data_IF_866889777582
#
_entry.id   IF_866889777582
#
_cell.length_a   1.000
_cell.length_b   1.000
_cell.length_c   1.000
_cell.angle_alpha   90.00
_cell.angle_beta   90.00
_cell.angle_gamma   90.00
#
_symmetry.space_group_name_H-M   'P 1'
#
loop_
_entity.id
_entity.type
_entity.pdbx_description
1 polymer ?
#
# COMPACT_ATOMS: atom_id res chain seq x y z
N UNK A 1 5.24 -1.43 -21.31
CA UNK A 1 6.90 -1.89 -21.22
C UNK A 1 7.03 -2.46 -22.39
N UNK A 2 5.75 -3.56 -23.26
CA UNK A 2 6.33 -4.24 -24.43
C UNK A 2 6.21 -3.10 -25.68
N UNK A 3 5.19 -1.97 -25.68
CA UNK A 3 4.99 -0.97 -26.33
C UNK A 3 6.78 -0.63 -26.56
N UNK A 4 6.98 0.14 -25.64
CA UNK A 4 8.32 0.90 -25.91
C UNK A 4 9.29 0.36 -26.19
N UNK A 5 9.49 -1.00 -26.04
CA UNK A 5 10.78 -1.87 -26.70
C UNK A 5 10.74 -2.52 -27.86
N UNK A 6 9.18 -2.28 -28.13
CA UNK A 6 9.17 -2.54 -29.98
C UNK A 6 9.45 -1.37 -30.45
N UNK A 7 9.16 0.11 -29.71
CA UNK A 7 9.56 1.12 -30.53
C UNK A 7 11.04 1.53 -30.48
N UNK A 8 11.47 0.94 -29.47
CA UNK A 8 13.28 0.74 -29.09
C UNK A 8 13.73 0.16 -30.16
N UNK A 9 13.64 -0.71 -30.65
CA UNK A 9 13.65 -2.00 -31.87
C UNK A 9 13.81 -1.52 -33.15
N UNK A 10 12.42 -1.42 -33.23
CA UNK A 10 12.15 -0.66 -34.41
C UNK A 10 12.99 0.67 -35.21
N UNK A 11 13.12 1.85 -34.29
CA UNK A 11 13.86 3.05 -34.42
C UNK A 11 15.47 2.44 -34.83
N UNK A 12 16.10 1.34 -33.78
CA UNK A 12 17.35 0.85 -34.14
C UNK A 12 17.71 -0.40 -35.11
N UNK A 13 16.55 -0.72 -35.78
CA UNK A 13 16.52 -1.23 -37.68
C UNK A 13 16.09 -0.14 -38.57
N UNK A 14 16.00 1.02 -38.02
CA UNK A 14 15.42 2.36 -39.02
C UNK A 14 16.73 3.71 -39.00
N UNK A 15 17.47 3.69 -38.43
CA UNK A 15 18.13 4.82 -37.64
C UNK A 15 19.47 4.06 -37.07
N UNK A 16 20.44 5.04 -37.45
CA UNK A 16 22.57 4.71 -37.00
C UNK A 16 21.82 4.48 -35.34
N UNK A 17 21.04 5.23 -34.53
CA UNK A 17 20.57 4.98 -32.67
C UNK A 17 19.33 5.00 -32.61
N UNK A 18 19.20 4.50 -31.56
CA UNK A 18 17.87 4.50 -30.92
C UNK A 18 18.01 5.02 -29.47
N UNK A 19 17.24 5.17 -28.23
CA UNK A 19 17.39 5.39 -27.18
C UNK A 19 17.58 4.28 -25.70
N UNK A 20 18.27 4.89 -24.97
CA UNK A 20 18.17 3.73 -23.96
C UNK A 20 17.18 3.68 -23.11
N UNK A 21 16.24 2.68 -22.49
CA UNK A 21 15.77 2.35 -21.88
C UNK A 21 16.19 1.90 -20.03
N UNK A 22 15.27 2.80 -19.27
CA UNK A 22 15.83 2.64 -17.90
C UNK A 22 13.90 1.77 -17.25
N UNK A 23 14.43 0.27 -16.92
CA UNK A 23 12.75 -0.03 -16.11
C UNK A 23 13.15 -0.12 -14.69
N UNK A 24 12.12 0.95 -13.84
CA UNK A 24 12.26 0.57 -12.32
C UNK A 24 11.41 -0.16 -11.97
N UNK A 25 11.45 -0.52 -10.86
CA UNK A 25 10.19 -1.47 -9.55
C UNK A 25 10.65 -1.16 -8.46
N UNK A 26 9.60 -0.12 -7.61
CA UNK A 26 9.32 -0.17 -6.40
C UNK A 26 9.30 -1.74 -5.64
N UNK A 27 10.08 -1.86 -4.98
CA UNK A 27 10.00 -3.11 -3.78
C UNK A 27 9.23 -2.74 -2.78
N UNK A 28 8.23 -3.30 -2.19
CA UNK A 28 7.34 -3.41 -1.05
C UNK A 28 6.96 -5.03 -1.03
N UNK A 29 6.56 -5.14 0.61
CA UNK A 29 6.05 -6.26 1.09
C UNK A 29 5.11 -7.20 0.39
N UNK A 30 3.93 -6.12 -0.40
CA UNK A 30 2.86 -7.10 -1.33
C UNK A 30 3.73 -7.54 -2.79
N UNK A 31 5.16 -7.24 -2.75
CA UNK A 31 5.83 -7.69 -4.30
C UNK A 31 6.48 -9.64 -3.51
N UNK A 32 5.52 -10.17 -3.87
CA UNK A 32 5.38 -11.93 -3.79
C UNK A 32 6.89 -12.21 -4.37
N UNK A 33 7.19 -13.44 -4.41
CA UNK A 33 7.91 -14.06 -5.15
C UNK A 33 7.29 -14.54 -7.04
N UNK A 34 5.82 -14.79 -6.40
CA UNK A 34 5.06 -15.17 -7.70
C UNK A 34 5.40 -13.85 -8.84
N UNK A 35 5.17 -12.26 -8.26
CA UNK A 35 4.74 -11.05 -8.49
C UNK A 35 6.16 -11.13 -8.66
N UNK A 36 7.53 -11.11 -8.71
CA UNK A 36 8.87 -11.57 -8.95
C UNK A 36 9.19 -11.80 -10.03
N UNK A 37 8.63 -12.88 -10.27
CA UNK A 37 8.04 -14.23 -11.41
C UNK A 37 8.23 -13.67 -12.61
N UNK A 38 6.58 -12.79 -12.31
CA UNK A 38 6.03 -12.28 -13.45
C UNK A 38 6.77 -11.12 -14.29
N UNK A 39 7.40 -10.34 -13.20
CA UNK A 39 8.25 -9.07 -13.71
C UNK A 39 9.48 -10.25 -14.77
N UNK A 40 10.24 -11.20 -13.98
CA UNK A 40 11.31 -11.75 -14.66
C UNK A 40 10.86 -11.96 -15.88
N UNK A 41 9.86 -12.87 -15.93
CA UNK A 41 9.30 -13.25 -17.47
C UNK A 41 8.91 -12.79 -18.31
N UNK A 42 8.45 -11.58 -18.46
CA UNK A 42 8.34 -9.98 -18.91
C UNK A 42 9.67 -9.78 -19.82
N UNK A 43 10.38 -9.08 -19.10
CA UNK A 43 11.86 -8.95 -18.95
C UNK A 43 12.51 -9.59 -19.68
N UNK A 44 12.37 -11.09 -19.43
CA UNK A 44 13.08 -12.09 -20.73
C UNK A 44 12.40 -12.07 -21.81
N UNK A 45 11.18 -12.13 -21.99
CA UNK A 45 10.19 -11.96 -22.97
C UNK A 45 10.25 -10.98 -23.79
N UNK A 46 10.79 -10.26 -23.09
CA UNK A 46 11.17 -8.87 -23.96
C UNK A 46 12.88 -8.25 -24.37
N UNK A 47 13.65 -9.00 -24.19
CA UNK A 47 14.96 -9.76 -24.18
C UNK A 47 15.40 -8.12 -23.36
N UNK A 48 14.99 -7.94 -21.98
CA UNK A 48 15.75 -6.65 -21.62
C UNK A 48 17.58 -6.40 -20.92
N UNK A 49 17.43 -8.14 -20.46
CA UNK A 49 18.90 -8.31 -20.00
C UNK A 49 20.13 -8.10 -21.15
N UNK A 50 19.77 -8.35 -22.24
CA UNK A 50 20.52 -8.73 -23.23
C UNK A 50 20.87 -7.67 -23.93
N UNK A 51 20.07 -6.80 -23.60
CA UNK A 51 20.57 -5.26 -24.59
C UNK A 51 21.51 -4.15 -23.38
N UNK A 52 22.46 -3.95 -23.84
CA UNK A 52 23.50 -2.98 -23.41
C UNK A 52 22.63 -1.37 -23.13
N UNK A 53 21.55 -1.10 -24.15
CA UNK A 53 21.02 -0.05 -23.99
C UNK A 53 19.61 -0.11 -23.11
N UNK A 54 19.59 -1.13 -22.00
CA UNK A 54 18.59 -1.37 -21.22
C UNK A 54 19.13 -1.72 -19.66
N UNK A 55 18.45 -0.85 -19.08
CA UNK A 55 19.21 -1.00 -17.15
C UNK A 55 17.75 -1.42 -16.88
N UNK A 56 17.56 -2.19 -16.24
CA UNK A 56 16.57 -2.58 -15.29
C UNK A 56 17.11 -2.97 -13.66
N UNK A 57 16.06 -1.74 -12.93
CA UNK A 57 16.05 -1.64 -11.88
C UNK A 57 15.40 -2.05 -10.73
N UNK A 58 15.63 -2.64 -9.42
CA UNK A 58 15.03 -2.31 -8.23
C UNK A 58 15.24 -1.32 -7.30
N UNK A 59 13.92 -0.43 -6.53
CA UNK A 59 14.46 0.31 -5.40
C UNK A 59 13.50 0.12 -3.92
N UNK A 60 14.67 -0.52 -3.05
CA UNK A 60 13.97 -1.51 -1.83
C UNK A 60 14.26 -0.27 -0.94
N UNK A 61 13.29 0.14 -0.35
CA UNK A 61 13.65 1.41 0.73
C UNK A 61 14.49 2.28 0.05
N UNK A 62 15.89 2.26 0.91
CA UNK A 62 17.06 3.33 0.70
C UNK A 62 17.99 2.89 -0.72
N UNK A 63 17.41 1.19 -1.00
CA UNK A 63 18.53 0.64 -1.87
C UNK A 63 18.09 0.55 -3.36
N UNK A 64 18.55 1.41 -4.37
CA UNK A 64 18.91 0.82 -5.90
C UNK A 64 19.82 0.20 -6.13
N UNK A 65 19.10 -1.18 -7.20
CA UNK A 65 20.07 -1.74 -7.36
C UNK A 65 19.46 -2.52 -9.05
N UNK A 66 20.21 -3.25 -9.74
CA UNK A 66 19.75 -3.62 -10.89
C UNK A 66 19.02 -5.05 -10.33
N UNK A 67 17.73 -4.97 -11.04
CA UNK A 67 16.79 -5.96 -10.96
C UNK A 67 17.32 -7.53 -11.10
N UNK A 68 17.26 -8.00 -9.94
CA UNK A 68 17.61 -9.75 -9.44
C UNK A 68 16.06 -10.36 -9.22
N UNK A 69 15.91 -11.28 -9.91
CA UNK A 69 14.35 -12.59 -9.93
C UNK A 69 14.37 -12.72 -8.37
N UNK A 70 15.85 -13.24 -7.80
CA UNK A 70 15.50 -13.82 -6.46
C UNK A 70 16.13 -12.87 -5.56
N UNK A 71 15.96 -11.51 -5.96
CA UNK A 71 16.82 -10.44 -4.90
C UNK A 71 15.82 -10.52 -3.99
N UNK A 72 16.27 -10.85 -2.15
CA UNK A 72 15.56 -10.77 -1.14
C UNK A 72 15.15 -9.21 -0.73
N UNK A 73 14.06 -9.32 -0.24
CA UNK A 73 13.62 -8.38 0.45
C UNK A 73 14.24 -7.31 1.55
N UNK A 74 14.71 -6.03 1.68
CA UNK A 74 15.51 -5.72 2.91
C UNK A 74 14.54 -6.11 3.79
N UNK A 75 15.75 -5.86 5.08
CA UNK A 75 15.25 -6.14 6.45
C UNK A 75 14.76 -4.45 6.72
N UNK A 76 15.21 -3.58 6.10
CA UNK A 76 15.22 -2.39 6.55
C UNK A 76 13.66 -2.39 5.53
N UNK A 77 13.54 -2.58 4.31
CA UNK A 77 12.22 -2.07 3.54
C UNK A 77 11.29 -2.85 4.60
N UNK A 78 11.23 -4.16 4.82
CA UNK A 78 10.55 -5.06 5.70
C UNK A 78 10.16 -4.06 7.22
N UNK A 79 11.18 -3.86 7.95
CA UNK A 79 10.37 -3.25 8.87
C UNK A 79 10.44 -2.01 8.89
N UNK A 80 10.09 -1.33 7.77
CA UNK A 80 9.79 0.17 7.68
C UNK A 80 8.10 -0.22 7.34
N UNK A 81 7.96 -1.52 6.51
CA UNK A 81 6.32 -1.46 6.41
C UNK A 81 5.88 -2.29 7.27
N UNK A 82 6.36 -2.90 8.22
CA UNK A 82 5.73 -3.50 9.46
C UNK A 82 5.71 -2.13 10.41
N UNK A 83 6.15 -1.07 10.51
CA UNK A 83 5.98 -0.45 10.94
C UNK A 83 4.64 0.69 10.59
N UNK A 84 5.07 0.83 9.52
CA UNK A 84 3.60 1.99 8.75
C UNK A 84 2.18 0.90 8.83
N UNK A 85 2.47 -0.08 8.50
CA UNK A 85 1.55 -1.13 8.74
C UNK A 85 1.01 -1.25 10.09
N UNK A 86 1.65 -1.08 11.21
CA UNK A 86 1.41 -1.46 12.72
C UNK A 86 0.99 -0.11 13.24
N UNK A 87 1.53 1.16 12.85
CA UNK A 87 0.99 2.31 13.41
C UNK A 87 -0.42 3.18 12.67
N UNK A 88 -0.09 2.71 11.32
CA UNK A 88 -1.08 3.21 10.58
C UNK A 88 -2.39 2.52 11.12
N UNK A 89 -2.42 1.28 11.49
CA UNK A 89 -3.59 0.10 11.60
C UNK A 89 -4.39 0.75 13.29
N UNK A 90 -3.17 1.16 14.39
CA UNK A 90 -3.55 1.44 15.55
C UNK A 90 -4.04 2.82 15.27
N UNK A 91 -3.90 3.70 14.47
CA UNK A 91 -4.08 4.89 14.61
C UNK A 91 -5.88 4.95 13.68
N UNK A 92 -5.63 3.80 12.94
CA UNK A 92 -7.31 4.12 11.91
C UNK A 92 -8.27 2.72 12.23
N UNK A 93 -8.23 2.05 13.91
CA UNK A 93 -8.81 0.61 13.77
C UNK A 93 -8.87 -0.59 12.47
N UNK A 94 -8.11 -0.64 12.05
CA UNK A 94 -7.29 -1.34 11.04
C UNK A 94 -8.05 -1.05 9.48
N UNK A 95 -8.38 0.28 9.46
CA UNK A 95 -8.99 0.65 8.03
C UNK A 95 -8.03 0.26 7.04
N UNK A 96 -8.77 -0.94 5.99
CA UNK A 96 -7.98 -1.53 5.52
C UNK A 96 -7.25 -0.50 4.35
N UNK A 97 -7.46 0.62 3.61
CA UNK A 97 -6.92 1.88 3.18
C UNK A 97 -5.73 2.33 3.48
N UNK A 98 -5.76 3.02 4.70
CA UNK A 98 -5.44 3.32 5.77
C UNK A 98 -3.81 2.47 6.17
N UNK A 99 -4.67 1.13 6.71
CA UNK A 99 -3.28 0.55 7.10
C UNK A 99 -1.82 -0.38 6.04
N UNK A 100 -2.84 -0.32 4.46
CA UNK A 100 -2.12 -1.46 3.56
C UNK A 100 -1.87 -0.07 2.42
N UNK A 101 -2.83 1.12 1.99
CA UNK A 101 -2.57 1.37 1.03
C UNK A 101 -1.70 2.80 0.89
N UNK A 102 -2.05 3.71 2.31
CA UNK A 102 -1.92 5.14 1.51
C UNK A 102 0.00 5.05 1.82
N UNK A 103 0.70 4.40 2.34
CA UNK A 103 1.94 4.41 2.46
C UNK A 103 2.49 3.83 0.24
N UNK A 104 1.70 2.89 0.22
CA UNK A 104 2.26 3.08 -1.28
C UNK A 104 2.60 3.75 -2.07
N UNK A 105 1.03 5.03 -2.03
CA UNK A 105 1.33 5.95 -2.69
C UNK A 105 2.13 7.02 -2.16
N UNK A 106 1.83 7.31 -0.76
CA UNK A 106 3.34 8.44 -0.50
C UNK A 106 4.39 7.97 -1.16
N UNK A 107 5.23 6.71 -0.96
CA UNK A 107 6.54 6.34 -1.29
C UNK A 107 6.47 6.43 -2.50
N UNK A 108 5.78 6.54 -3.81
CA UNK A 108 5.46 6.77 -5.32
C UNK A 108 6.92 7.66 -5.40
N UNK A 109 6.82 8.96 -4.77
CA UNK A 109 7.33 9.91 -5.12
C UNK A 109 8.94 10.15 -4.92
N UNK A 110 9.51 9.47 -3.88
CA UNK A 110 10.43 8.46 -3.48
C UNK A 110 11.06 7.61 -4.63
N UNK A 111 10.13 6.73 -4.67
CA UNK A 111 10.67 6.23 -5.65
C UNK A 111 10.94 6.59 -7.14
N UNK A 112 9.80 7.20 -7.61
CA UNK A 112 10.27 8.30 -8.88
C UNK A 112 10.95 8.89 -8.72
N UNK A 113 11.80 9.85 -7.63
CA UNK A 113 12.46 10.91 -7.30
C UNK A 113 13.93 10.06 -7.73
N UNK A 114 14.24 9.01 -7.07
CA UNK A 114 15.86 7.93 -7.05
C UNK A 114 15.49 7.44 -7.98
N UNK A 115 14.32 7.01 -8.99
CA UNK A 115 14.73 6.18 -10.40
C UNK A 115 14.61 7.27 -11.54
N UNK A 116 14.40 8.96 -11.37
CA UNK A 116 14.85 9.98 -12.42
C UNK A 116 15.90 10.26 -12.01
N UNK A 117 16.41 10.45 -10.91
CA UNK A 117 17.71 10.95 -10.53
C UNK A 117 19.42 9.95 -10.41
N UNK A 118 19.11 8.27 -10.57
CA UNK A 118 19.48 7.21 -10.22
C UNK A 118 20.75 7.33 -12.03
N UNK A 119 21.57 7.40 -11.53
CA UNK A 119 23.25 7.73 -12.50
C UNK A 119 23.01 9.41 -13.06
N UNK A 120 23.26 8.95 -14.19
CA UNK A 120 23.11 10.30 -14.96
C UNK A 120 21.84 10.90 -15.33
N UNK A 121 20.33 10.59 -14.35
CA UNK A 121 19.02 10.79 -14.78
C UNK A 121 18.91 10.48 -15.97
N UNK A 122 17.43 10.87 -16.03
CA UNK A 122 16.84 10.58 -17.40
C UNK A 122 16.28 11.65 -18.24
N UNK A 123 16.37 11.86 -19.31
CA UNK A 123 15.88 12.70 -19.87
C UNK A 123 14.19 12.87 -20.80
N UNK A 124 13.62 11.80 -20.35
CA UNK A 124 11.97 11.81 -21.12
C UNK A 124 11.26 10.63 -20.00
N UNK A 125 10.28 10.70 -19.06
CA UNK A 125 9.30 9.76 -18.26
C UNK A 125 8.31 9.60 -19.61
N UNK A 126 7.99 8.61 -19.41
CA UNK A 126 6.95 8.04 -20.48
C UNK A 126 5.86 7.35 -18.97
N UNK A 127 4.73 7.58 -19.51
CA UNK A 127 3.59 6.97 -18.70
C UNK A 127 2.26 6.41 -19.84
N UNK A 128 1.98 5.05 -19.48
CA UNK A 128 0.88 4.29 -20.03
C UNK A 128 -0.53 4.69 -19.55
N UNK A 129 -0.52 5.27 -17.52
CA UNK A 129 -1.85 6.03 -17.75
C UNK A 129 -2.73 6.63 -18.54
N UNK A 130 -4.10 6.41 -18.07
CA UNK A 130 -5.21 6.88 -18.75
C UNK A 130 -5.29 8.65 -18.25
N UNK A 131 -5.12 9.43 -19.68
CA UNK A 131 -5.49 11.03 -18.94
C UNK A 131 -6.60 10.86 -17.87
N UNK A 132 -7.62 10.27 -18.10
CA UNK A 132 -8.49 10.03 -17.09
C UNK A 132 -7.81 9.54 -15.51
N UNK A 133 -7.05 8.74 -15.51
CA UNK A 133 -6.36 8.62 -14.31
C UNK A 133 -5.23 9.77 -13.92
N UNK A 134 -4.51 10.10 -14.47
CA UNK A 134 -3.78 11.31 -14.72
C UNK A 134 -4.54 12.37 -13.93
N UNK A 135 -5.39 12.82 -14.95
CA UNK A 135 -6.41 13.78 -14.11
C UNK A 135 -6.86 13.42 -12.71
N UNK A 136 -7.61 11.99 -12.41
CA UNK A 136 -7.75 11.88 -10.69
C UNK A 136 -6.79 11.96 -10.06
N UNK A 137 -5.38 11.81 -9.94
CA UNK A 137 -4.30 12.11 -9.57
C UNK A 137 -4.16 13.66 -9.48
N UNK A 138 -4.26 14.24 -10.29
CA UNK A 138 -3.62 15.79 -9.90
C UNK A 138 -4.90 16.31 -9.42
N UNK A 139 -6.08 15.66 -9.84
CA UNK A 139 -7.54 16.71 -8.59
C UNK A 139 -6.87 15.74 -6.98
N UNK A 140 -6.86 15.18 -6.43
CA UNK A 140 -5.87 13.89 -5.49
C UNK A 140 -5.50 14.85 -4.89
N UNK A 141 -4.11 14.85 -5.54
CA UNK A 141 -2.83 15.85 -4.68
C UNK A 141 -3.40 17.13 -4.71
N UNK A 142 -4.27 17.47 -5.94
CA UNK A 142 -4.71 19.46 -5.65
C UNK A 142 -5.22 19.45 -4.31
N UNK A 143 -6.54 18.89 -3.65
CA UNK A 143 -7.37 18.61 -2.80
C UNK A 143 -6.38 18.23 -1.33
N UNK A 144 -5.21 17.60 -1.34
CA UNK A 144 -4.54 17.49 -0.44
C UNK A 144 -3.55 19.07 -0.45
N UNK A 145 -2.89 19.29 -1.39
CA UNK A 145 -2.21 20.80 -0.98
C UNK A 145 -2.70 21.54 -0.74
N UNK A 146 -4.10 22.12 -1.20
CA UNK A 146 -4.48 23.37 -0.86
C UNK A 146 -4.87 23.32 0.34
N UNK A 147 -5.55 22.56 0.81
CA UNK A 147 -5.51 22.13 2.64
C UNK A 147 -4.30 22.27 3.65
N UNK A 148 -2.76 22.02 2.98
CA UNK A 148 -2.22 22.04 3.71
C UNK A 148 -1.18 23.51 3.85
N UNK A 149 -1.92 24.22 3.26
CA UNK A 149 -1.48 25.84 3.26
C UNK A 149 -0.84 26.11 2.44
N UNK A 150 0.24 24.96 1.70
CA UNK A 150 1.52 25.14 0.92
C UNK A 150 0.72 25.64 -0.55
N UNK A 151 -0.13 26.05 -0.78
CA UNK A 151 -0.29 26.38 -2.33
C UNK A 151 -1.80 27.09 -2.55
N UNK A 152 -0.62 27.96 -3.35
CA UNK A 152 -1.65 29.61 -3.75
C UNK A 152 -1.46 29.74 -5.38
N UNK A 153 -0.70 28.92 -6.13
CA UNK A 153 -1.21 28.94 -7.50
C UNK A 153 -1.76 28.08 -8.52
N UNK A 154 -1.74 28.69 -10.36
CA UNK A 154 -2.32 27.77 -11.18
C UNK A 154 -1.52 26.12 -11.61
N UNK A 155 -2.62 25.38 -11.30
CA UNK A 155 -1.82 23.71 -11.59
C UNK A 155 -1.54 23.42 -13.36
N UNK A 156 -2.23 24.14 -14.16
CA UNK A 156 -1.96 24.26 -15.72
C UNK A 156 -0.46 23.93 -15.76
N UNK A 157 0.35 24.88 -15.06
CA UNK A 157 1.76 24.66 -15.85
C UNK A 157 2.90 23.92 -14.57
N UNK A 158 2.50 23.25 -13.57
CA UNK A 158 3.43 21.86 -13.38
C UNK A 158 3.85 21.52 -13.62
N UNK A 159 5.27 21.12 -13.41
CA UNK A 159 6.26 20.68 -14.06
C UNK A 159 6.08 18.93 -12.98
N UNK A 160 6.85 17.94 -13.96
CA UNK A 160 6.84 16.75 -12.73
C UNK A 160 7.56 16.88 -11.62
N UNK A 161 8.92 17.53 -11.60
CA UNK A 161 9.23 17.60 -10.24
C UNK A 161 8.65 18.73 -9.24
N UNK A 162 7.79 19.37 -9.68
CA UNK A 162 7.03 20.59 -8.85
C UNK A 162 5.73 19.51 -8.53
N UNK A 163 5.25 18.61 -8.91
CA UNK A 163 4.17 17.71 -8.61
C UNK A 163 5.01 16.98 -7.40
N UNK A 164 6.09 16.21 -8.10
CA UNK A 164 7.32 15.49 -6.85
C UNK A 164 6.74 15.49 -5.75
N UNK A 165 7.68 17.06 -5.60
CA UNK A 165 7.79 18.12 -4.33
C UNK A 165 6.53 18.14 -3.93
N UNK A 166 5.18 17.91 -4.28
CA UNK A 166 4.17 18.26 -3.76
C UNK A 166 3.84 16.97 -2.95
N UNK A 167 3.73 16.03 -3.08
CA UNK A 167 3.71 14.80 -3.24
C UNK A 167 4.34 14.55 -1.65
N UNK A 168 5.62 14.42 -1.89
CA UNK A 168 6.75 14.65 -0.89
C UNK A 168 6.41 15.31 0.56
N UNK A 169 6.25 16.85 0.17
CA UNK A 169 5.42 17.48 1.39
C UNK A 169 4.17 16.79 1.91
N UNK A 170 3.20 16.47 1.28
CA UNK A 170 2.31 15.53 1.99
C UNK A 170 2.69 14.34 2.68
N UNK A 171 3.66 13.57 1.72
CA UNK A 171 4.59 12.72 2.59
C UNK A 171 4.90 12.95 4.17
N UNK A 172 5.52 13.84 3.65
CA UNK A 172 6.45 14.43 5.10
C UNK A 172 5.43 14.36 6.57
N UNK A 173 4.27 14.92 5.61
CA UNK A 173 2.80 15.37 6.77
C UNK A 173 2.58 14.13 7.31
N UNK A 174 2.09 13.18 6.18
CA UNK A 174 1.57 12.11 6.63
C UNK A 174 2.56 11.16 7.61
N UNK A 175 3.67 10.98 7.18
CA UNK A 175 4.74 10.14 8.37
C UNK A 175 4.90 11.07 9.65
N UNK A 176 4.89 12.52 9.80
CA UNK A 176 4.96 13.41 10.68
C UNK A 176 3.83 13.03 11.47
N UNK A 177 2.53 13.05 11.19
CA UNK A 177 1.15 12.30 11.64
C UNK A 177 1.65 11.12 12.75
N UNK A 178 2.14 10.33 11.53
CA UNK A 178 2.22 8.76 11.66
C UNK A 178 3.35 8.39 13.06
N UNK A 179 4.34 8.95 12.92
CA UNK A 179 5.48 8.53 13.90
C UNK A 179 5.56 9.61 14.58
N UNK A 180 4.99 10.96 14.99
CA UNK A 180 5.20 11.96 15.71
C UNK A 180 6.71 12.28 15.80
N UNK A 181 7.17 13.29 16.67
CA UNK A 181 8.54 14.01 16.95
C UNK A 181 9.80 13.35 17.40
N UNK A 182 9.36 12.12 17.11
CA UNK A 182 10.87 11.62 18.08
C UNK A 182 12.00 11.08 17.22
N UNK A 183 13.28 11.78 17.06
CA UNK A 183 14.86 11.61 16.37
C UNK A 183 14.73 10.02 15.95
N UNK A 184 14.32 9.14 16.11
CA UNK A 184 14.07 7.63 16.02
C UNK A 184 13.22 7.47 14.58
N UNK A 185 12.80 8.49 14.34
CA UNK A 185 11.82 8.64 13.13
C UNK A 185 12.94 7.95 12.15
N UNK A 186 12.01 6.87 11.10
CA UNK A 186 12.79 6.56 9.87
C UNK A 186 12.48 7.20 8.95
N UNK A 187 12.20 8.81 9.12
CA UNK A 187 12.42 9.99 8.74
C UNK A 187 13.36 10.42 7.58
N UNK A 188 14.69 9.59 8.56
CA UNK A 188 15.67 10.88 7.96
C UNK A 188 16.41 10.54 6.69
N UNK A 189 16.04 9.18 5.99
CA UNK A 189 16.67 8.79 4.51
C UNK A 189 15.48 9.26 3.29
N UNK A 190 14.24 9.82 3.27
CA UNK A 190 12.91 9.74 2.66
C UNK A 190 13.29 11.01 1.48
N UNK A 191 14.24 12.14 1.58
CA UNK A 191 14.24 13.39 0.77
C UNK A 191 14.67 12.92 -0.32
N UNK A 192 13.89 13.71 -1.29
CA UNK A 192 13.68 13.71 -2.73
C UNK A 192 15.32 14.13 -3.62
N UNK A 193 16.19 12.94 -3.55
CA UNK A 193 17.14 13.39 -4.92
C UNK A 193 16.22 14.05 -5.97
N UNK A 194 16.63 15.22 -6.03
CA UNK A 194 15.59 15.85 -7.15
C UNK A 194 16.93 16.43 -8.37
N UNK A 195 16.60 15.99 -9.86
CA UNK A 195 17.72 15.61 -10.59
C UNK A 195 18.21 16.97 -11.00
N UNK A 196 19.70 16.96 -10.72
CA UNK A 196 20.58 18.06 -10.75
C UNK A 196 20.87 18.97 -12.39
N UNK A 197 19.68 17.65 -12.67
CA UNK A 197 20.42 18.41 -14.36
C UNK A 197 19.56 19.37 -15.14
N UNK A 198 20.02 20.56 -15.60
CA UNK A 198 19.67 21.72 -15.83
C UNK A 198 18.16 21.81 -16.64
N UNK A 199 17.95 20.91 -17.11
CA UNK A 199 16.43 20.70 -17.80
C UNK A 199 15.62 19.56 -16.89
N UNK A 200 14.48 19.98 -16.74
CA UNK A 200 13.49 18.57 -16.30
C UNK A 200 13.41 18.05 -17.29
N UNK A 201 13.12 16.59 -16.83
CA UNK A 201 12.59 15.49 -18.34
C UNK A 201 11.59 15.44 -18.72
N UNK A 202 11.64 15.10 -19.87
CA UNK A 202 10.38 15.68 -20.46
C UNK A 202 8.95 14.16 -19.83
N UNK A 203 8.09 14.95 -20.42
CA UNK A 203 6.94 13.61 -19.55
C UNK A 203 6.09 13.56 -21.34
N UNK A 204 6.11 12.24 -21.28
CA UNK A 204 5.43 11.75 -22.57
C UNK A 204 4.32 10.41 -22.37
N UNK A 205 3.33 11.14 -22.66
CA UNK A 205 2.40 9.86 -22.44
C UNK A 205 1.99 8.89 -23.88
N UNK A 206 1.41 7.50 -23.75
CA UNK A 206 1.24 6.54 -24.37
C UNK A 206 0.27 5.99 -24.69
N UNK A 207 -0.75 7.19 -23.42
CA UNK A 207 -1.84 6.49 -22.88
C UNK A 207 -3.01 6.41 -24.55
N UNK A 208 -2.97 7.34 -25.46
CA UNK A 208 -3.90 7.52 -26.95
C UNK A 208 -3.27 5.97 -27.64
N UNK A 209 -2.31 5.37 -27.55
CA UNK A 209 -1.07 5.24 -27.95
C UNK A 209 -1.51 3.00 -28.03
N UNK A 210 -2.12 3.12 -26.80
CA UNK A 210 -2.44 1.73 -26.15
C UNK A 210 -3.50 1.34 -25.35
N UNK A 211 -4.14 0.66 -25.64
CA UNK A 211 -5.36 0.20 -24.71
C UNK A 211 -4.81 -0.38 -23.33
N UNK A 212 -5.53 0.16 -22.39
CA UNK A 212 -5.05 -0.53 -20.69
C UNK A 212 -6.26 -1.86 -20.69
N UNK A 213 -6.72 -1.95 -21.67
CA UNK A 213 -7.56 -2.79 -21.16
C UNK A 213 -7.07 -4.59 -21.07
N UNK A 214 -6.97 -5.11 -20.49
CA UNK A 214 -6.17 -6.15 -20.69
C UNK A 214 -7.53 -7.44 -21.57
N UNK A 215 -8.49 -7.81 -21.52
CA UNK A 215 -8.92 -8.46 -22.81
C UNK A 215 -8.47 -8.42 -23.92
N UNK A 216 -8.18 -7.05 -24.37
CA UNK A 216 -7.36 -6.65 -25.89
C UNK A 216 -6.04 -6.78 -25.99
N UNK A 217 -5.87 -7.49 -24.92
CA UNK A 217 -3.94 -7.87 -24.98
C UNK A 217 -3.77 -9.07 -24.38
N UNK A 218 -5.14 -9.97 -24.11
CA UNK A 218 -4.65 -11.13 -23.81
C UNK A 218 -3.68 -12.24 -24.15
N UNK A 219 -3.43 -12.59 -25.59
CA UNK A 219 -2.18 -13.14 -26.21
C UNK A 219 -1.00 -12.44 -25.76
N UNK A 220 -1.06 -11.42 -25.74
CA UNK A 220 0.31 -10.48 -25.43
C UNK A 220 0.79 -10.99 -23.64
N UNK A 221 -0.40 -11.10 -23.30
CA UNK A 221 -0.11 -11.60 -21.76
C UNK A 221 0.40 -12.64 -21.10
N UNK A 222 -0.79 -13.37 -21.46
CA UNK A 222 -0.18 -14.70 -20.99
C UNK A 222 0.67 -15.50 -22.54
N UNK A 223 0.78 -15.43 -23.55
CA UNK A 223 1.59 -15.99 -24.73
C UNK A 223 2.66 -15.90 -24.26
N UNK A 224 3.06 -14.45 -24.89
CA UNK A 224 3.81 -14.10 -25.31
C UNK A 224 4.71 -13.22 -24.22
N UNK A 225 4.51 -12.96 -23.05
CA UNK A 225 4.85 -12.35 -21.92
C UNK A 225 4.71 -13.40 -20.59
N UNK A 226 4.00 -14.40 -21.28
CA UNK A 226 4.17 -15.39 -20.37
C UNK A 226 3.87 -14.96 -18.80
N UNK A 227 2.75 -14.32 -19.21
CA UNK A 227 2.21 -13.88 -17.47
C UNK A 227 1.17 -14.72 -16.98
N UNK A 228 1.56 -15.07 -15.56
CA UNK A 228 0.90 -15.72 -15.01
C UNK A 228 0.21 -15.57 -13.75
N UNK A 229 -1.44 -15.18 -13.77
CA UNK A 229 -2.09 -14.27 -12.81
C UNK A 229 -1.63 -16.14 -11.64
N UNK A 230 -1.73 -15.23 -10.31
CA UNK A 230 -1.57 -15.86 -8.75
C UNK A 230 -2.64 -15.91 -8.19
N UNK A 231 -2.71 -16.41 -7.10
CA UNK A 231 -3.78 -16.45 -6.11
C UNK A 231 -3.97 -15.39 -5.15
N UNK A 232 -2.28 -15.00 -5.01
CA UNK A 232 -2.11 -13.75 -4.17
C UNK A 232 -2.29 -12.82 -4.81
N UNK A 233 -1.80 -12.50 -5.59
CA UNK A 233 -1.78 -11.06 -7.02
C UNK A 233 -2.79 -10.88 -8.26
N UNK A 234 -3.66 -11.34 -7.41
CA UNK A 234 -5.45 -10.69 -8.16
C UNK A 234 -4.72 -8.83 -8.10
N UNK A 235 -4.15 -8.05 -8.51
CA UNK A 235 -3.92 -6.89 -8.41
C UNK A 235 -3.92 -6.70 -10.09
N UNK A 236 -5.09 -6.20 -10.95
CA UNK A 236 -5.41 -5.75 -12.18
C UNK A 236 -4.96 -3.87 -12.35
N UNK A 237 -5.42 -3.66 -11.07
CA UNK A 237 -4.90 -1.81 -10.83
C UNK A 237 -3.25 -1.26 -10.85
N UNK A 238 -3.13 -0.31 -12.04
CA UNK A 238 -1.85 -0.25 -12.18
C UNK A 238 -1.78 0.79 -11.04
N UNK A 239 -1.98 0.77 -10.12
CA UNK A 239 -2.20 1.57 -8.48
C UNK A 239 -2.48 0.81 -7.08
N UNK A 240 -1.01 0.32 -7.09
CA UNK A 240 -0.77 -1.39 -5.86
C UNK A 240 -1.57 -0.81 -4.60
N UNK A 241 -2.36 -0.63 -4.40
CA UNK A 241 -2.64 -1.07 -2.94
C UNK A 241 -2.54 -3.06 -3.04
N UNK A 242 -1.43 -3.45 -2.59
CA UNK A 242 -0.61 -4.63 -2.84
C UNK A 242 -1.27 -6.14 -1.52
N UNK A 243 -2.77 -5.48 -1.62
CA UNK A 243 -2.82 -6.64 -0.36
C UNK A 243 -4.13 -6.75 -0.21
N UNK A 244 -5.20 -7.28 -1.55
CA UNK A 244 -6.52 -7.71 -1.59
C UNK A 244 -7.09 -8.98 -0.47
N UNK A 245 -5.47 -9.92 -0.18
CA UNK A 245 -5.97 -10.74 1.08
C UNK A 245 -6.32 -10.33 1.85
N UNK A 246 -4.76 -9.59 2.82
CA UNK A 246 -5.00 -9.07 3.74
C UNK A 246 -6.27 -8.01 4.01
N UNK A 247 -6.71 -7.73 3.17
CA UNK A 247 -7.89 -6.70 3.35
C UNK A 247 -9.33 -7.33 3.77
N UNK A 248 -9.09 -8.44 2.58
CA UNK A 248 -10.11 -9.63 3.59
C UNK A 248 -10.31 -10.07 4.49
N UNK A 249 -8.94 -10.55 5.11
CA UNK A 249 -8.91 -10.88 5.81
C UNK A 249 -8.80 -10.36 7.84
N UNK A 250 -8.38 -8.83 7.42
CA UNK A 250 -8.91 -7.79 8.41
C UNK A 250 -10.60 -7.58 8.32
N UNK A 251 -10.96 -7.89 7.16
CA UNK A 251 -12.59 -7.77 7.52
C UNK A 251 -13.42 -9.31 8.14
N UNK A 252 -12.98 -10.09 7.79
CA UNK A 252 -13.37 -11.11 8.62
C UNK A 252 -12.82 -11.47 9.93
N UNK A 253 -11.66 -10.89 10.27
CA UNK A 253 -10.94 -10.66 11.76
C UNK A 253 -11.97 -9.57 12.65
N UNK A 254 -12.83 -8.74 11.64
CA UNK A 254 -13.48 -7.78 12.56
C UNK A 254 -15.16 -8.33 12.19
N UNK A 255 -15.24 -8.97 11.55
CA UNK A 255 -16.69 -9.43 11.79
C UNK A 255 -16.26 -10.49 13.39
N UNK A 256 -15.38 -11.25 13.24
CA UNK A 256 -15.36 -12.23 14.00
C UNK A 256 -15.00 -11.86 15.48
N UNK A 257 -13.80 -10.53 16.16
CA UNK A 257 -13.87 -10.34 16.84
C UNK A 257 -14.50 -8.93 17.59
N UNK A 258 -14.87 -7.96 16.79
CA UNK A 258 -15.19 -6.87 16.67
C UNK A 258 -16.80 -6.84 17.04
N UNK A 259 -17.38 -7.75 15.87
CA UNK A 259 -19.16 -7.91 15.54
C UNK A 259 -19.62 -8.99 16.44
N UNK A 260 -18.93 -10.24 16.82
CA UNK A 260 -19.08 -11.30 17.33
C UNK A 260 -20.12 -12.33 15.86
N UNK A 261 -19.61 -11.79 15.21
CA UNK A 261 -20.32 -12.17 13.72
C UNK A 261 -19.28 -13.65 13.66
N UNK A 262 -19.48 -14.48 12.50
CA UNK A 262 -18.76 -15.57 11.54
C UNK A 262 -17.51 -14.53 10.82
N UNK A 263 -16.33 -15.44 10.86
CA UNK A 263 -15.24 -14.47 9.71
C UNK A 263 -16.18 -14.85 8.92
N UNK A 264 -16.47 -15.34 8.42
CA UNK A 264 -17.14 -16.17 7.06
C UNK A 264 -18.04 -14.96 6.42
N UNK A 265 -18.61 -13.77 7.66
CA UNK A 265 -19.96 -13.31 6.95
C UNK A 265 -18.84 -11.91 7.09
N UNK A 266 -17.98 -11.52 7.19
CA UNK A 266 -16.81 -10.27 7.08
C UNK A 266 -16.04 -10.56 5.84
N UNK A 267 -15.84 -12.04 5.59
CA UNK A 267 -15.48 -12.29 3.70
C UNK A 267 -16.10 -12.28 3.08
N UNK A 268 -17.70 -12.07 2.92
CA UNK A 268 -18.74 -12.38 1.90
C UNK A 268 -19.00 -11.16 1.61
N UNK A 269 -18.77 -9.43 3.31
CA UNK A 269 -18.81 -8.81 2.64
C UNK A 269 -18.04 -7.46 1.91
N UNK A 270 -16.82 -8.34 2.15
CA UNK A 270 -15.74 -8.13 1.43
C UNK A 270 -15.46 -8.19 -0.33
N UNK A 271 -16.25 -9.58 -0.36
CA UNK A 271 -16.59 -9.95 -1.75
C UNK A 271 -17.07 -9.24 -2.78
N UNK A 272 -18.45 -8.88 -2.08
CA UNK A 272 -19.42 -8.02 -2.79
C UNK A 272 -18.68 -6.48 -2.95
N UNK A 273 -17.98 -6.27 -2.41
CA UNK A 273 -16.88 -4.20 -2.83
C UNK A 273 -16.31 -5.06 -3.83
N UNK A 274 -15.39 -6.20 -3.76
CA UNK A 274 -14.56 -6.45 -4.92
C UNK A 274 -15.16 -6.90 -5.60
N UNK A 275 -15.96 -7.36 -5.90
CA UNK A 275 -16.44 -7.84 -6.95
C UNK A 275 -17.27 -6.31 -7.91
N UNK A 276 -17.75 -5.50 -7.06
CA UNK A 276 -18.20 -4.38 -7.76
C UNK A 276 -17.62 -3.39 -8.23
N UNK A 277 -16.03 -3.61 -7.75
CA UNK A 277 -15.17 -2.58 -7.97
C UNK A 277 -14.15 -3.35 -9.25
N UNK A 278 -13.76 -4.39 -9.67
CA UNK A 278 -13.69 -5.35 -10.75
C UNK A 278 -14.67 -5.36 -11.82
N UNK A 279 -15.51 -5.54 -11.44
CA UNK A 279 -16.82 -5.15 -12.83
C UNK A 279 -16.52 -3.55 -13.16
N UNK A 280 -16.49 -2.25 -12.44
CA UNK A 280 -16.11 -1.19 -12.57
C UNK A 280 -14.72 -1.10 -13.70
N UNK A 281 -14.10 -1.69 -12.95
CA UNK A 281 -12.68 -1.75 -13.52
C UNK A 281 -12.85 -2.26 -14.89
N UNK A 282 -13.87 -2.90 -15.06
CA UNK A 282 -13.68 -4.04 -16.98
C UNK A 282 -12.84 -5.44 -16.71
N UNK A 283 -12.95 -5.79 -15.46
CA UNK A 283 -11.58 -6.85 -15.55
C UNK A 283 -12.05 -8.15 -16.15
N UNK A 284 -12.22 -8.81 -16.93
CA UNK A 284 -12.54 -10.02 -17.79
C UNK A 284 -13.21 -11.47 -16.77
N UNK A 285 -14.68 -10.77 -17.51
CA UNK A 285 -15.42 -12.06 -16.24
C UNK A 285 -14.80 -13.39 -15.88
N UNK A 286 -14.41 -14.42 -16.84
CA UNK A 286 -13.14 -15.50 -16.27
C UNK A 286 -12.40 -14.83 -14.89
N UNK A 287 -11.36 -14.21 -14.96
CA UNK A 287 -10.79 -13.83 -13.82
C UNK A 287 -11.55 -13.40 -12.74
N UNK A 288 -12.90 -12.44 -12.80
CA UNK A 288 -13.37 -12.71 -11.53
C UNK A 288 -13.71 -14.05 -10.52
N UNK A 289 -14.57 -14.78 -12.02
CA UNK A 289 -15.29 -16.07 -11.46
C UNK A 289 -13.48 -16.87 -10.48
N UNK A 290 -12.89 -16.72 -11.50
CA UNK A 290 -11.52 -17.44 -10.48
C UNK A 290 -11.36 -16.76 -9.28
N UNK A 291 -11.14 -15.38 -9.25
CA UNK A 291 -10.65 -14.97 -7.81
C UNK A 291 -12.12 -15.24 -6.87
N UNK A 292 -13.15 -15.24 -7.09
CA UNK A 292 -14.05 -15.65 -6.43
C UNK A 292 -14.39 -17.26 -6.08
N UNK A 293 -14.01 -18.12 -6.89
CA UNK A 293 -13.91 -19.58 -6.56
C UNK A 293 -13.27 -20.06 -5.23
N UNK A 294 -11.97 -19.10 -5.51
CA UNK A 294 -10.70 -19.24 -4.20
C UNK A 294 -11.42 -19.07 -2.95
N UNK A 295 -12.84 -18.51 -2.79
CA UNK A 295 -13.48 -18.09 -1.48
C UNK A 295 -15.10 -18.83 -1.52
N UNK A 296 -14.84 -20.16 -2.38
CA UNK A 296 -16.40 -20.97 -2.58
C UNK A 296 -16.41 -21.92 -1.21
N UNK A 297 -17.37 -21.64 -0.06
CA UNK A 297 -17.48 -22.40 0.89
C UNK A 297 -16.59 -22.65 1.67
N UNK A 298 -17.33 -22.86 3.16
CA UNK A 298 -16.39 -22.56 4.33
C UNK A 298 -14.65 -23.45 4.34
N UNK A 299 -14.40 -24.14 3.64
CA UNK A 299 -13.12 -24.97 3.49
C UNK A 299 -12.05 -24.14 2.66
N UNK A 300 -12.55 -22.95 1.87
CA UNK A 300 -11.52 -22.38 0.90
C UNK A 300 -11.76 -21.18 1.96
N UNK A 301 -12.68 -20.95 2.46
CA UNK A 301 -12.34 -19.46 3.53
C UNK A 301 -11.76 -19.75 4.67
N UNK A 302 -11.53 -20.75 5.06
CA UNK A 302 -10.57 -21.47 5.90
C UNK A 302 -8.55 -21.14 5.17
N UNK A 303 -9.09 -22.27 4.31
CA UNK A 303 -7.47 -22.19 3.40
C UNK A 303 -6.77 -20.87 2.95
N UNK A 304 -7.63 -19.49 2.70
CA UNK A 304 -7.57 -18.47 2.55
C UNK A 304 -7.42 -17.40 4.01
N UNK A 305 -7.57 -17.86 5.30
CA UNK A 305 -7.28 -17.67 6.40
C UNK A 305 -5.74 -17.89 6.64
N UNK A 306 -5.44 -18.88 6.64
CA UNK A 306 -3.76 -19.55 6.31
C UNK A 306 -3.07 -18.86 5.70
N UNK A 307 -3.84 -18.82 4.11
CA UNK A 307 -3.05 -17.92 3.80
C UNK A 307 -2.49 -16.62 3.88
N UNK A 308 -3.61 -15.86 3.98
CA UNK A 308 -3.51 -14.68 4.80
C UNK A 308 -2.69 -14.56 5.77
N UNK A 309 -2.69 -15.39 7.22
CA UNK A 309 -1.59 -15.57 7.80
C UNK A 309 -0.26 -15.57 7.37
N UNK A 310 0.17 -16.66 6.85
CA UNK A 310 1.36 -16.40 6.15
C UNK A 310 1.80 -15.65 5.32
N UNK A 311 1.00 -15.02 4.61
CA UNK A 311 1.41 -13.72 3.62
C UNK A 311 1.68 -12.39 5.25
N UNK A 312 0.82 -12.23 6.28
CA UNK A 312 1.38 -11.34 7.08
C UNK A 312 2.77 -11.35 7.98
N UNK A 313 3.09 -12.80 8.14
CA UNK A 313 4.29 -13.10 8.79
C UNK A 313 5.41 -13.63 7.79
N UNK A 314 5.09 -13.50 6.57
CA UNK A 314 6.29 -13.63 5.81
C UNK A 314 6.71 -12.07 5.01
N UNK A 315 5.49 -10.95 4.58
CA UNK A 315 5.43 -9.78 4.27
C UNK A 315 6.02 -8.59 5.53
N UNK A 316 5.48 -9.00 6.41
CA UNK A 316 5.05 -7.98 7.83
C UNK A 316 5.36 -8.62 8.96
N UNK A 317 6.10 -10.43 8.98
CA UNK A 317 6.86 -10.50 10.77
C UNK A 317 5.49 -10.48 11.36
N UNK A 318 4.24 -10.15 10.95
CA UNK A 318 2.60 -9.92 11.81
C UNK A 318 2.27 -11.18 11.80
N UNK A 319 1.42 -11.76 13.22
CA UNK A 319 0.85 -12.91 13.41
C UNK A 319 -0.81 -12.47 13.61
N UNK A 320 -1.56 -13.26 13.68
CA UNK A 320 -3.26 -12.93 13.55
C UNK A 320 -3.10 -11.92 14.92
N UNK A 321 -2.94 -12.22 16.08
CA UNK A 321 -2.99 -11.37 17.24
C UNK A 321 -2.28 -10.37 16.99
N UNK A 322 -1.77 -9.79 16.56
CA UNK A 322 -1.01 -8.11 16.62
C UNK A 322 -2.18 -7.73 15.24
N UNK A 323 -2.89 -8.47 14.63
CA UNK A 323 -3.69 -7.89 13.66
C UNK A 323 -5.03 -7.72 14.26
N UNK A 324 -5.20 -8.70 14.72
CA UNK A 324 -6.15 -8.29 15.65
C UNK A 324 -6.25 -7.30 17.29
N UNK A 325 -5.20 -6.81 17.72
CA UNK A 325 -4.93 -5.26 18.44
C UNK A 325 -4.96 -4.62 17.73
N UNK A 326 -4.63 -4.46 16.44
CA UNK A 326 -4.83 -3.03 15.75
C UNK A 326 -6.39 -2.56 15.38
N UNK A 327 -6.82 -3.81 15.32
CA UNK A 327 -8.62 -3.36 15.02
C UNK A 327 -9.28 -2.91 16.64
N UNK A 328 -8.45 -3.18 17.38
CA UNK A 328 -8.86 -2.62 18.72
C UNK A 328 -8.71 -1.43 19.05
N UNK A 329 -7.61 -1.27 18.22
CA UNK A 329 -7.04 0.48 18.62
C UNK A 329 -6.62 0.25 20.15
N UNK A 330 -6.52 -0.77 20.71
CA UNK A 330 -5.99 -0.38 22.56
C UNK A 330 -5.06 1.09 23.06
N UNK A 331 -4.27 1.28 22.45
CA UNK A 331 -3.24 2.14 22.81
C UNK A 331 -3.68 3.45 22.17
N UNK A 332 -4.52 4.08 21.68
CA UNK A 332 -4.55 5.48 20.88
C UNK A 332 -5.46 5.97 22.29
N UNK A 333 -5.97 6.92 22.25
CA UNK A 333 -7.00 8.18 23.16
C UNK A 333 -6.39 7.51 24.65
N UNK A 334 -4.82 7.69 25.07
CA UNK A 334 -4.69 7.05 26.41
C UNK A 334 -5.31 5.92 27.07
N UNK A 335 -5.37 5.44 26.03
CA UNK A 335 -5.60 3.70 26.30
C UNK A 335 -6.95 3.25 26.09
N UNK A 336 -8.05 4.57 25.74
CA UNK A 336 -9.57 4.15 26.05
C UNK A 336 -10.31 2.97 25.50
N UNK A 337 -10.02 2.15 24.85
CA UNK A 337 -9.70 0.85 24.20
C UNK A 337 -9.25 -0.09 24.79
N UNK A 338 -8.61 -0.04 25.82
CA UNK A 338 -7.35 -1.12 26.12
C UNK A 338 -8.27 -2.06 27.31
N UNK A 339 -9.05 -1.69 28.10
CA UNK A 339 -9.83 -2.58 28.80
C UNK A 339 -10.66 -3.31 28.08
N UNK A 340 -11.57 -2.92 27.08
CA UNK A 340 -12.50 -3.50 26.49
C UNK A 340 -11.66 -4.90 25.79
N UNK A 341 -10.35 -4.39 24.89
CA UNK A 341 -9.63 -5.54 24.59
C UNK A 341 -9.03 -6.31 24.82
N UNK A 342 -8.78 -6.18 26.39
CA UNK A 342 -8.05 -7.33 27.66
C UNK A 342 -9.38 -8.19 28.09
N UNK A 343 -10.80 -7.54 27.81
CA UNK A 343 -11.82 -8.11 28.95
C UNK A 343 -12.02 -9.08 27.11
N UNK A 344 -12.36 -8.81 26.05
CA UNK A 344 -12.29 -9.49 24.85
C UNK A 344 -11.42 -10.99 24.31
N UNK A 345 -9.96 -9.96 24.50
CA UNK A 345 -8.75 -11.70 23.84
C UNK A 345 -8.13 -12.02 24.88
N UNK A 346 -7.85 -11.26 26.12
CA UNK A 346 -6.78 -11.24 26.82
C UNK A 346 -7.67 -10.89 28.84
N UNK A 347 -8.30 -11.60 28.77
CA UNK A 347 -8.81 -11.43 30.18
C UNK A 347 -8.06 -11.62 31.33
N UNK A 348 -6.97 -12.52 31.06
CA UNK A 348 -6.07 -12.98 32.53
C UNK A 348 -4.95 -11.61 32.21
N UNK A 349 -4.99 -10.93 31.40
CA UNK A 349 -4.03 -9.38 31.81
C UNK A 349 -5.19 -7.97 32.18
N UNK A 350 -6.00 -8.39 32.59
CA UNK A 350 -7.15 -7.09 32.58
C UNK A 350 -6.38 -6.80 34.58
N UNK A 351 -5.63 -8.07 35.10
CA UNK A 351 -4.84 -7.78 36.46
C UNK A 351 -3.98 -6.15 36.27
N UNK A 352 -3.09 -6.82 35.42
CA UNK A 352 -2.33 -5.67 34.98
C UNK A 352 -2.49 -4.66 34.59
N UNK A 353 -3.87 -4.08 34.56
CA UNK A 353 -4.57 -3.10 33.47
C UNK A 353 -4.08 -1.73 34.09
N UNK A 354 -3.65 -1.39 35.05
CA UNK A 354 -2.80 -0.08 35.80
C UNK A 354 -1.46 -0.19 35.31
N UNK A 355 -0.96 -1.15 35.44
CA UNK A 355 1.21 -1.28 35.25
C UNK A 355 0.86 -1.02 33.50
N UNK A 356 -0.23 -1.84 33.00
CA UNK A 356 -0.23 -1.25 31.28
C UNK A 356 -0.51 -0.07 31.11
N UNK A 357 -0.75 0.75 32.03
CA UNK A 357 -1.44 2.26 31.76
C UNK A 357 0.11 2.79 32.26
N UNK A 358 0.74 2.34 33.04
CA UNK A 358 1.91 2.90 33.72
C UNK A 358 3.09 3.17 32.33
N UNK A 359 3.22 1.94 31.75
CA UNK A 359 4.27 1.74 30.51
C UNK A 359 3.97 2.59 29.58
N UNK A 360 2.38 2.21 28.90
CA UNK A 360 2.35 3.41 28.15
C UNK A 360 2.50 4.82 27.96
N UNK A 361 2.39 5.62 29.27
CA UNK A 361 2.38 6.62 30.28
C UNK A 361 4.10 7.00 29.85
N UNK A 362 4.71 6.00 29.64
CA UNK A 362 6.08 6.02 30.14
C UNK A 362 7.07 5.98 31.44
N UNK A 363 5.77 4.97 32.16
CA UNK A 363 6.66 5.18 33.68
C UNK A 363 7.14 3.53 33.69
N UNK A 364 7.96 3.35 34.72
CA UNK A 364 8.49 2.09 34.61
C UNK A 364 7.44 1.01 35.38
N UNK A 365 7.20 -0.70 34.91
CA UNK A 365 6.64 -1.40 35.22
C UNK A 365 7.31 -3.09 35.17
N UNK A 366 6.59 -3.82 35.86
CA UNK A 366 7.52 -5.17 36.14
C UNK A 366 7.86 -5.44 34.29
N UNK A 367 8.93 -6.37 34.06
CA UNK A 367 9.93 -6.49 32.58
C UNK A 367 8.35 -7.38 31.73
N UNK A 368 7.62 -8.63 32.52
CA UNK A 368 7.08 -8.89 32.34
C UNK A 368 5.32 -8.55 31.55
N UNK A 369 5.39 -7.07 31.80
CA UNK A 369 4.29 -6.18 31.60
C UNK A 369 4.35 -5.39 30.37
N UNK A 370 5.78 -5.17 30.10
CA UNK A 370 6.46 -4.33 28.99
C UNK A 370 6.86 -5.51 28.00
N UNK A 371 6.79 -6.80 27.92
CA UNK A 371 7.22 -7.67 27.25
C UNK A 371 6.22 -8.08 26.82
N UNK A 372 5.18 -8.14 27.95
CA UNK A 372 3.82 -8.67 26.82
C UNK A 372 3.26 -7.03 25.96
N UNK A 373 3.24 -6.38 26.16
CA UNK A 373 2.92 -4.99 25.19
C UNK A 373 3.44 -5.23 24.04
N UNK A 374 4.88 -5.30 23.89
CA UNK A 374 5.60 -5.34 22.94
C UNK A 374 5.22 -6.51 21.85
N UNK A 375 5.13 -7.69 22.59
CA UNK A 375 4.82 -9.16 21.99
C UNK A 375 3.46 -8.83 21.26
N UNK A 376 2.23 -8.41 21.78
CA UNK A 376 0.95 -8.31 21.59
C UNK A 376 0.90 -7.49 20.91
N UNK A 377 1.58 -6.38 20.59
CA UNK A 377 1.16 -4.85 19.71
C UNK A 377 1.95 -5.10 18.53
N UNK A 378 3.14 -5.94 18.29
CA UNK A 378 4.19 -5.90 17.40
C UNK A 378 5.21 -5.14 17.19
N UNK A 379 5.15 -3.87 18.37
CA UNK A 379 5.38 -2.09 18.28
C UNK A 379 6.69 -2.25 19.76
N UNK A 380 7.71 -1.54 19.50
CA UNK A 380 8.30 -0.88 20.74
C UNK A 380 8.03 0.03 21.52
N UNK A 381 8.23 -0.28 22.79
CA UNK A 381 7.47 0.90 23.91
C UNK A 381 7.50 2.16 23.31
N UNK A 382 8.60 3.12 23.03
CA UNK A 382 8.48 3.98 22.14
C UNK A 382 7.48 4.67 21.41
N UNK A 383 7.27 3.32 20.51
CA UNK A 383 6.21 3.74 19.84
C UNK A 383 4.87 3.34 20.19
N UNK A 384 4.64 2.62 21.51
CA UNK A 384 3.48 2.11 22.29
C UNK A 384 3.13 3.61 23.00
N UNK A 385 4.12 4.16 23.65
CA UNK A 385 3.95 5.42 24.14
C UNK A 385 3.85 6.71 23.33
N UNK A 386 4.28 6.73 22.09
CA UNK A 386 3.94 7.76 21.14
C UNK A 386 2.85 7.21 20.87
N UNK A 387 2.00 6.13 20.78
CA UNK A 387 0.30 6.23 20.45
C UNK A 387 -0.51 6.62 21.35
N UNK A 388 -0.15 6.22 22.54
CA UNK A 388 -0.61 6.62 24.03
C UNK A 388 -1.06 7.83 23.76
N UNK A 389 -0.47 9.20 23.91
CA UNK A 389 -0.23 10.30 23.28
C UNK A 389 -1.53 10.65 22.29
N UNK A 390 -1.34 9.98 21.17
CA UNK A 390 -2.47 10.31 19.56
C UNK A 390 -3.77 9.90 20.02
N UNK A 391 -4.42 10.23 19.01
CA UNK A 391 -5.71 10.63 18.74
C UNK A 391 -5.79 9.69 18.01
N UNK A 392 -6.91 8.62 18.02
CA UNK A 392 -7.89 8.00 16.86
C UNK A 392 -7.78 8.62 15.95
N UNK A 393 -7.63 8.52 15.18
CA UNK A 393 -7.94 8.92 13.41
C UNK A 393 -9.80 9.08 13.17
N UNK A 394 -10.25 10.36 13.47
CA UNK A 394 -11.51 10.99 13.08
C UNK A 394 -11.63 11.09 11.49
N UNK A 395 -12.14 10.05 10.92
CA UNK A 395 -12.29 10.01 9.18
C UNK A 395 -13.49 11.42 8.76
N UNK A 396 -13.95 11.64 9.72
CA UNK A 396 -14.88 13.36 9.60
C UNK A 396 -13.70 14.52 9.64
N UNK A 397 -12.70 14.79 10.26
CA UNK A 397 -11.84 15.59 10.54
C UNK A 397 -11.07 15.89 9.75
N UNK A 398 -11.10 17.47 9.38
CA UNK A 398 -10.83 17.85 7.88
C UNK A 398 -9.38 18.08 8.58
N UNK A 399 -8.83 17.85 9.36
CA UNK A 399 -7.56 18.72 9.52
C UNK A 399 -6.32 17.59 9.89
N UNK A 400 -6.62 16.43 10.00
CA UNK A 400 -5.83 15.01 10.05
C UNK A 400 -5.72 14.62 8.14
N UNK A 401 -3.96 14.77 8.28
CA UNK A 401 -3.96 14.58 6.97
C UNK A 401 -4.14 12.86 6.55
N UNK A 402 -4.01 12.08 7.91
CA UNK A 402 -4.46 10.99 7.59
C UNK A 402 -6.01 10.28 7.09
N UNK A 403 -7.10 11.24 7.80
CA UNK A 403 -8.17 11.19 7.55
C UNK A 403 -8.54 12.21 6.16
N UNK A 404 -7.42 13.20 5.27
CA UNK A 404 -8.12 13.97 4.09
C UNK A 404 -7.17 12.95 3.19
N UNK A 405 -6.11 11.94 3.37
CA UNK A 405 -5.69 10.82 2.12
C UNK A 405 -6.91 10.16 1.86
N UNK A 406 -7.71 9.70 3.11
CA UNK A 406 -8.20 8.45 3.35
C UNK A 406 -9.79 9.74 2.24
N UNK A 407 -10.04 10.75 3.04
CA UNK A 407 -11.52 11.72 2.28
C UNK A 407 -11.11 11.69 0.77
N UNK A 408 -9.70 12.01 0.18
CA UNK A 408 -9.68 12.10 -1.27
C UNK A 408 -9.63 11.18 -2.19
N UNK A 409 -10.01 9.82 -1.80
CA UNK A 409 -9.55 8.37 -2.67
C UNK A 409 -10.64 8.27 -3.04
N UNK A 410 -10.39 8.21 -4.86
CA UNK A 410 -11.13 8.27 -6.16
C UNK A 410 -11.98 6.73 -5.95
N UNK A 411 -11.92 5.61 -5.32
CA UNK A 411 -12.48 4.50 -5.12
C UNK A 411 -13.31 3.78 -3.84
N UNK A 412 -13.56 5.34 -3.34
CA UNK A 412 -14.61 4.86 -2.51
C UNK A 412 -15.97 4.23 -2.19
N UNK A 413 -16.35 3.38 -1.67
CA UNK A 413 -17.80 2.69 -2.10
C UNK A 413 -18.29 2.83 -0.48
N UNK A 414 -19.68 2.87 -0.81
CA UNK A 414 -20.68 2.89 0.87
C UNK A 414 -21.30 1.18 0.43
N UNK A 415 -20.65 0.06 1.39
CA UNK A 415 -20.95 -1.33 1.23
C UNK A 415 -21.85 -1.17 2.80
N UNK A 416 -22.64 -2.07 3.11
CA UNK A 416 -24.17 -2.56 3.88
C UNK A 416 -23.22 -2.83 4.57
N UNK A 417 -23.07 -2.75 6.05
CA UNK A 417 -22.32 -3.64 7.39
C UNK A 417 -23.74 -3.95 7.76
N UNK A 418 -23.28 -5.11 8.95
CA UNK A 418 -24.05 -4.55 10.55
C UNK A 418 -23.23 -4.16 11.41
N UNK A 419 -24.27 -2.88 12.31
CA UNK A 419 -23.55 -2.43 13.33
C UNK A 419 -23.58 -3.42 14.46
N UNK A 420 -22.06 -3.64 15.36
CA UNK A 420 -21.74 -4.70 16.12
C UNK A 420 -22.86 -4.30 17.29
N UNK A 421 -23.02 -3.30 18.27
CA UNK A 421 -23.98 -2.81 18.95
C UNK A 421 -25.01 -2.39 18.74
N UNK A 422 -25.87 -2.39 17.17
CA UNK A 422 -27.35 -2.43 17.04
C UNK A 422 -27.59 -3.69 16.62
N UNK A 423 -27.45 -4.45 15.66
CA UNK A 423 -27.55 -5.37 15.26
C UNK A 423 -27.96 -5.27 13.71
N UNK A 424 -28.03 -3.69 13.51
CA UNK A 424 -29.12 -3.47 12.60
C UNK A 424 -27.67 -3.08 10.88
N UNK A 425 -28.26 -2.99 9.92
CA UNK A 425 -27.48 -2.56 8.72
C UNK A 425 -27.42 -1.07 8.64
N UNK A 426 -26.22 -0.91 8.91
CA UNK A 426 -25.47 0.55 8.44
C UNK A 426 -24.54 0.56 7.56
N UNK A 427 -24.26 2.10 7.16
CA UNK A 427 -23.63 1.64 5.68
C UNK A 427 -22.40 2.71 6.27
N UNK A 428 -21.45 1.64 5.74
CA UNK A 428 -19.95 1.95 6.33
C UNK A 428 -18.92 2.08 4.61
N UNK A 429 -18.75 3.43 4.89
CA UNK A 429 -17.19 3.59 4.02
C UNK A 429 -16.32 2.73 3.43
N UNK A 430 -16.23 1.79 2.83
CA UNK A 430 -15.18 1.25 2.49
C UNK A 430 -13.95 2.03 1.44
N UNK A 431 -12.57 2.06 1.38
CA UNK A 431 -11.78 2.42 0.67
C UNK A 431 -10.76 1.07 0.47
N UNK A 432 -10.80 0.88 -1.11
CA UNK A 432 -10.07 -0.29 -1.91
C UNK A 432 -10.69 -0.11 -3.30
N UNK A 433 -9.26 -0.43 -3.60
CA UNK A 433 -8.85 -0.58 -4.78
C UNK A 433 -9.27 -1.91 -5.40
#
# INVERSE_FOLDING_TARGET
MAFLRAAQLSIACRSPGTFNLRVANRRHAGMTPAVMDNINRTYSALFLYDDPRVETLVIDNQYTQAFEPDLPFSSAGREQNRLDMLLGGHLSAGDARTTFCNTCYLGLAEFLGRALSWGNGVDAVVSGDSRREQRQYATWIMRLAQRTGQYTGSWGNQTLTGVLKVIDTIGQAYYHELYGDGEDSPRANRSIAVPEKANAPAFITIADLVSCKADEHWNLLTEFLDFRFDDLSFSFSESDCANPLLMAHMRGLTAQYLQERNYADGIAEYLELATSLMRRKQMPPRLIDQALSAYAGRARIETRRELASGFAQEGFGLNETQLVCMLFSPFVNQGDGLESFLRRCHPGMLVALPDLHKVLSGSTAPDQVMQWLVDISGLSLQSLQNLYGKQRVNFDDPHSIIARIRAADPDKRRIMTVDPATGQAVVEMLSGR
#
